data_IF_962110470903
#
_entry.id   IF_962110470903
#
_cell.length_a   1.000
_cell.length_b   1.000
_cell.length_c   1.000
_cell.angle_alpha   90.00
_cell.angle_beta   90.00
_cell.angle_gamma   90.00
#
_symmetry.space_group_name_H-M   'P 1'
#
loop_
_entity.id
_entity.type
_entity.pdbx_description
1 polymer ?
#
# COMPACT_ATOMS: atom_id res chain seq x y z
N UNK A 1 0.58 18.06 14.53
CA UNK A 1 1.46 16.95 13.94
C UNK A 1 2.42 16.35 13.37
N UNK A 2 2.86 17.75 12.74
CA UNK A 2 4.42 17.52 12.91
C UNK A 2 5.12 18.23 13.65
N UNK A 3 6.04 17.48 14.31
CA UNK A 3 6.81 18.03 15.32
C UNK A 3 7.35 19.25 15.28
N UNK A 4 7.28 20.24 16.28
CA UNK A 4 7.76 21.30 16.33
C UNK A 4 8.70 21.34 16.45
N UNK A 5 9.99 20.36 16.69
CA UNK A 5 11.26 20.66 16.61
C UNK A 5 11.67 19.20 16.07
N UNK A 6 12.63 19.08 15.27
CA UNK A 6 13.04 17.54 14.97
C UNK A 6 14.07 17.21 15.67
N UNK A 7 14.26 15.71 15.66
CA UNK A 7 15.43 15.14 16.16
C UNK A 7 17.19 15.80 15.63
N UNK A 8 18.13 16.23 16.36
CA UNK A 8 19.10 15.86 15.66
C UNK A 8 19.83 14.51 14.97
N UNK A 9 20.15 15.08 13.50
CA UNK A 9 19.92 13.94 12.65
C UNK A 9 21.52 14.18 13.11
N UNK A 10 22.98 13.19 13.30
CA UNK A 10 23.96 13.17 12.86
C UNK A 10 24.87 12.19 11.79
N UNK A 11 25.66 12.39 10.86
CA UNK A 11 26.27 11.67 9.99
C UNK A 11 26.83 10.24 10.57
N UNK A 12 26.42 9.49 10.16
CA UNK A 12 27.11 7.41 10.73
C UNK A 12 28.13 6.98 9.34
N UNK A 13 28.19 5.59 9.23
CA UNK A 13 28.60 5.25 8.02
C UNK A 13 27.89 4.61 7.01
N UNK A 14 26.43 4.46 7.58
CA UNK A 14 25.45 4.24 6.65
C UNK A 14 24.68 5.27 6.24
N UNK A 15 24.28 6.02 6.65
CA UNK A 15 23.27 7.42 6.36
C UNK A 15 23.99 8.58 7.14
N UNK A 16 23.73 9.66 5.63
CA UNK A 16 24.51 11.37 6.31
C UNK A 16 23.11 12.29 7.08
N UNK A 17 23.53 12.88 7.19
CA UNK A 17 22.77 13.76 8.24
C UNK A 17 21.39 13.99 7.65
N UNK A 18 20.98 14.25 6.40
CA UNK A 18 19.72 14.14 5.60
C UNK A 18 19.10 13.13 5.97
N UNK A 19 19.12 11.92 6.59
CA UNK A 19 18.98 10.91 6.58
C UNK A 19 19.08 9.41 5.50
N UNK A 20 19.77 10.28 3.98
CA UNK A 20 19.98 9.87 3.01
C UNK A 20 21.53 8.36 3.28
N UNK A 21 21.57 7.49 2.51
CA UNK A 21 22.56 6.25 2.11
C UNK A 21 23.83 7.01 1.75
N UNK A 22 24.98 6.28 2.18
CA UNK A 22 25.94 6.85 2.06
C UNK A 22 26.24 5.90 0.59
N UNK A 23 27.19 6.65 -0.41
CA UNK A 23 27.04 5.52 -1.43
C UNK A 23 27.41 4.17 -1.85
N UNK A 24 28.79 4.02 -0.26
CA UNK A 24 29.43 2.41 -0.44
C UNK A 24 28.19 1.63 0.37
N UNK A 25 27.08 1.87 0.88
CA UNK A 25 26.35 1.28 2.10
C UNK A 25 25.08 1.23 0.74
N UNK A 26 24.67 2.43 0.09
CA UNK A 26 23.32 1.83 -0.95
C UNK A 26 23.53 1.03 -1.97
N UNK A 27 24.12 0.34 -2.43
CA UNK A 27 24.25 -0.42 -3.45
C UNK A 27 23.46 -1.79 -2.77
N UNK A 28 24.38 -2.26 -1.76
CA UNK A 28 23.69 -3.17 -0.70
C UNK A 28 22.17 -3.36 -0.28
N UNK A 29 22.10 -1.74 0.08
CA UNK A 29 20.62 -1.81 0.99
C UNK A 29 19.03 -2.13 -0.76
N UNK A 30 19.90 -1.56 -1.47
CA UNK A 30 19.13 -1.37 -3.08
C UNK A 30 19.18 -2.52 -3.76
N UNK A 31 20.06 -4.01 -3.01
CA UNK A 31 19.85 -4.71 -3.49
C UNK A 31 18.19 -5.72 -3.90
N UNK A 32 17.46 -6.00 -5.21
CA UNK A 32 17.14 -6.83 -5.12
C UNK A 32 16.79 -7.98 -5.12
N UNK A 33 16.70 -8.41 -3.97
CA UNK A 33 16.70 -10.07 -4.11
C UNK A 33 15.46 -11.05 -4.88
N UNK A 34 15.28 -10.93 -6.33
CA UNK A 34 14.25 -11.40 -6.68
C UNK A 34 13.45 -12.77 -6.50
N UNK A 35 14.38 -13.66 -5.94
CA UNK A 35 13.95 -15.06 -5.69
C UNK A 35 12.99 -15.31 -4.61
N UNK A 36 13.14 -14.30 -3.60
CA UNK A 36 12.75 -14.10 -2.22
C UNK A 36 11.24 -13.01 -2.47
N UNK A 37 11.20 -12.31 -3.51
CA UNK A 37 9.66 -11.67 -3.93
C UNK A 37 8.91 -12.59 -5.54
N UNK A 38 9.75 -13.30 -5.83
CA UNK A 38 8.92 -14.55 -6.13
C UNK A 38 7.82 -15.37 -5.07
N UNK A 39 9.06 -15.77 -3.84
CA UNK A 39 8.42 -16.85 -3.61
C UNK A 39 7.00 -15.87 -2.46
N UNK A 40 7.19 -14.30 -2.31
CA UNK A 40 6.15 -13.48 -1.84
C UNK A 40 4.78 -13.31 -2.42
N UNK A 41 4.69 -13.56 -3.90
CA UNK A 41 3.67 -13.64 -4.73
C UNK A 41 3.08 -15.00 -4.74
N UNK A 42 3.65 -16.16 -4.81
CA UNK A 42 3.53 -17.48 -4.60
C UNK A 42 2.94 -17.33 -3.76
N UNK A 43 3.32 -17.42 -2.85
CA UNK A 43 2.76 -17.16 -0.71
C UNK A 43 1.54 -16.14 -0.98
N UNK A 44 1.40 -15.48 -1.81
CA UNK A 44 0.06 -14.49 -1.56
C UNK A 44 -0.78 -15.15 -2.39
N UNK A 45 -0.45 -15.93 -3.70
CA UNK A 45 -1.25 -16.89 -4.32
C UNK A 45 -2.30 -18.27 -3.57
N UNK A 46 -0.63 -18.66 -2.79
CA UNK A 46 -1.05 -19.92 -1.82
C UNK A 46 -2.37 -19.46 -0.78
N UNK A 47 -1.80 -18.29 -0.09
CA UNK A 47 -2.87 -17.92 0.80
C UNK A 47 -4.27 -17.77 0.27
N UNK A 48 -4.42 -16.88 -0.64
CA UNK A 48 -5.28 -16.51 -1.46
C UNK A 48 -6.36 -17.50 -1.40
N UNK A 49 -5.70 -18.87 -2.08
CA UNK A 49 -6.31 -20.16 -2.71
C UNK A 49 -6.59 -20.93 -1.29
N UNK A 50 -5.78 -21.41 -0.47
CA UNK A 50 -6.20 -21.59 0.93
C UNK A 50 -7.44 -20.72 1.95
N UNK A 51 -7.44 -19.51 1.83
CA UNK A 51 -8.61 -18.96 2.28
C UNK A 51 -9.64 -19.35 1.52
N UNK A 52 -9.67 -18.86 0.17
CA UNK A 52 -11.18 -19.47 -0.40
C UNK A 52 -11.51 -21.07 0.04
N UNK A 53 -10.54 -21.49 -0.09
CA UNK A 53 -10.70 -23.31 0.13
C UNK A 53 -11.69 -23.38 1.46
N UNK A 54 -10.84 -22.79 1.93
CA UNK A 54 -11.36 -22.72 3.83
C UNK A 54 -12.67 -22.38 3.46
N UNK A 55 -13.17 -21.66 2.93
CA UNK A 55 -14.75 -20.78 2.93
C UNK A 55 -15.49 -21.12 2.37
N UNK A 56 -14.99 -22.20 1.10
CA UNK A 56 -15.72 -23.26 0.63
C UNK A 56 -16.13 -24.52 1.75
N UNK A 57 -14.89 -25.21 1.84
CA UNK A 57 -14.79 -26.58 2.96
C UNK A 57 -16.15 -26.24 3.96
N UNK A 58 -15.98 -24.38 4.68
CA UNK A 58 -16.63 -24.43 5.88
C UNK A 58 -17.72 -23.63 5.95
N UNK A 59 -18.31 -23.91 4.49
CA UNK A 59 -19.51 -22.83 4.68
C UNK A 59 -20.34 -23.08 5.46
N UNK A 60 -21.40 -22.17 6.29
CA UNK A 60 -20.84 -20.49 6.07
C UNK A 60 -19.87 -19.98 7.22
N UNK A 61 -19.77 -20.78 8.05
CA UNK A 61 -19.15 -20.36 9.10
C UNK A 61 -17.74 -19.31 8.73
N UNK A 62 -16.75 -19.89 7.94
CA UNK A 62 -16.06 -19.53 7.43
C UNK A 62 -15.65 -17.75 6.41
N UNK A 63 -16.98 -18.26 5.86
CA UNK A 63 -17.24 -17.18 5.24
C UNK A 63 -16.45 -15.64 5.58
N UNK A 64 -17.33 -15.29 6.72
CA UNK A 64 -16.79 -13.99 7.22
C UNK A 64 -15.57 -13.70 7.58
N UNK A 65 -14.80 -14.87 8.59
CA UNK A 65 -13.01 -14.39 8.50
C UNK A 65 -12.67 -14.84 7.10
N UNK A 66 -13.17 -15.46 6.06
CA UNK A 66 -12.66 -15.09 4.60
C UNK A 66 -12.58 -13.87 4.40
N UNK A 67 -13.99 -13.23 4.26
CA UNK A 67 -14.03 -11.96 3.81
C UNK A 67 -12.99 -10.57 4.24
N UNK A 68 -12.52 -10.91 5.46
CA UNK A 68 -11.54 -10.33 5.90
C UNK A 68 -10.42 -10.11 5.41
N UNK A 69 -10.29 -11.82 5.59
CA UNK A 69 -8.88 -12.12 5.11
C UNK A 69 -8.42 -11.97 3.25
N UNK A 70 -9.42 -11.83 2.95
CA UNK A 70 -9.44 -11.71 1.17
C UNK A 70 -9.24 -9.95 1.39
N UNK A 71 -9.96 -9.04 2.07
CA UNK A 71 -10.19 -7.47 1.50
C UNK A 71 -8.06 -7.65 2.12
N UNK A 72 -7.87 -8.10 3.09
CA UNK A 72 -6.05 -8.07 3.70
C UNK A 72 -5.14 -8.44 2.32
N UNK A 73 -5.81 -9.40 1.96
CA UNK A 73 -5.03 -10.27 0.44
C UNK A 73 -5.03 -9.00 -0.72
N UNK A 74 -5.86 -8.03 -0.56
CA UNK A 74 -6.36 -6.98 -1.60
C UNK A 74 -4.61 -5.94 -1.01
N UNK A 75 -4.79 -5.73 -0.14
CA UNK A 75 -3.64 -5.08 0.38
C UNK A 75 -2.44 -5.31 0.74
N UNK A 76 -2.17 -6.82 0.66
CA UNK A 76 -0.91 -7.72 -0.17
C UNK A 76 -0.79 -7.33 -1.60
N UNK A 77 -1.55 -7.10 -2.29
CA UNK A 77 -1.46 -7.04 -3.52
C UNK A 77 -1.63 -5.52 -3.89
N UNK A 78 -1.76 -5.19 -3.00
CA UNK A 78 -1.77 -3.44 -3.17
C UNK A 78 0.22 -2.99 -3.07
N UNK A 79 0.69 -3.90 -1.67
CA UNK A 79 1.68 -3.74 -1.91
C UNK A 79 2.89 -4.49 -2.68
N UNK A 80 2.70 -5.40 -3.27
CA UNK A 80 3.43 -6.14 -3.89
C UNK A 80 3.89 -5.48 -4.91
N UNK A 81 2.23 -5.30 -5.58
CA UNK A 81 2.51 -3.82 -6.71
C UNK A 81 2.96 -2.46 -6.61
N UNK A 82 2.96 -1.90 -5.74
CA UNK A 82 3.71 -0.88 -4.97
C UNK A 82 5.13 -1.18 -5.29
N UNK A 83 5.96 -1.99 -4.92
CA UNK A 83 7.33 -2.26 -5.51
C UNK A 83 7.45 -2.58 -6.70
N UNK A 84 6.38 -3.18 -7.61
CA UNK A 84 6.35 -2.93 -8.84
C UNK A 84 6.63 -1.88 -9.40
N UNK A 85 5.30 -0.64 -8.78
CA UNK A 85 5.44 0.90 -9.40
C UNK A 85 7.08 1.06 -9.13
N UNK A 86 8.23 1.10 -8.06
CA UNK A 86 8.74 1.35 -8.23
C UNK A 86 10.44 0.82 -8.67
N UNK A 87 9.73 -0.79 -9.46
CA UNK A 87 10.70 -1.33 -10.39
C UNK A 87 11.37 -2.33 -9.11
N UNK A 88 11.26 -2.73 -7.81
CA UNK A 88 12.12 -2.85 -7.00
C UNK A 88 11.73 -4.36 -6.51
N UNK A 89 10.54 -5.10 -7.31
CA UNK A 89 10.03 -6.44 -6.89
C UNK A 89 10.59 -7.40 -7.49
N UNK A 90 11.31 -7.10 -8.63
CA UNK A 90 12.18 -7.82 -9.59
C UNK A 90 13.20 -7.16 -10.12
N UNK A 91 14.58 -7.76 -10.30
CA UNK A 91 16.00 -7.11 -10.47
C UNK A 91 15.79 -6.94 -12.67
N UNK A 92 15.20 -8.17 -13.43
CA UNK A 92 14.81 -7.98 -14.66
C UNK A 92 13.41 -6.55 -14.89
N UNK A 93 13.69 -5.93 -15.30
CA UNK A 93 12.68 -4.85 -15.51
C UNK A 93 11.38 -5.46 -16.52
N UNK A 94 11.44 -6.37 -17.33
CA UNK A 94 10.64 -7.01 -18.35
C UNK A 94 10.00 -7.78 -17.23
N UNK A 95 10.26 -8.66 -16.28
CA UNK A 95 9.79 -9.82 -15.25
C UNK A 95 9.10 -8.41 -13.99
N UNK A 96 9.52 -7.75 -13.61
CA UNK A 96 9.18 -6.47 -12.79
C UNK A 96 7.85 -5.78 -13.48
N UNK A 97 7.79 -5.65 -14.82
CA UNK A 97 6.60 -4.86 -15.02
C UNK A 97 5.67 -5.89 -15.34
N UNK A 98 5.84 -7.32 -15.99
CA UNK A 98 4.87 -8.34 -16.36
C UNK A 98 4.07 -8.96 -15.20
N UNK A 99 4.80 -8.79 -14.12
CA UNK A 99 4.37 -9.27 -12.93
C UNK A 99 3.85 -8.22 -12.12
N UNK A 100 4.13 -7.09 -11.97
CA UNK A 100 3.26 -5.81 -11.30
C UNK A 100 1.79 -5.88 -12.45
N UNK A 101 1.83 -6.04 -13.49
CA UNK A 101 0.63 -5.84 -14.68
C UNK A 101 -0.38 -7.18 -13.98
N UNK A 102 0.25 -8.16 -14.49
CA UNK A 102 -0.72 -9.48 -14.68
C UNK A 102 -1.05 -10.47 -13.52
N UNK A 103 0.10 -10.46 -12.41
CA UNK A 103 0.41 -11.17 -11.47
C UNK A 103 -0.49 -10.05 -10.18
N UNK A 104 -0.11 -9.00 -10.32
CA UNK A 104 -0.64 -7.91 -8.73
C UNK A 104 -1.84 -7.28 -9.14
N UNK A 105 -1.31 -6.07 -10.04
CA UNK A 105 -2.16 -5.04 -10.40
C UNK A 105 -3.54 -5.68 -11.34
N UNK A 106 -3.82 -5.90 -12.13
CA UNK A 106 -4.93 -6.49 -13.17
C UNK A 106 -5.64 -7.39 -12.45
N UNK A 107 -5.43 -8.28 -11.36
CA UNK A 107 -6.26 -9.17 -10.27
C UNK A 107 -6.72 -8.24 -9.35
N UNK A 108 -6.77 -6.97 -8.91
CA UNK A 108 -6.52 -5.90 -7.48
C UNK A 108 -7.32 -4.78 -8.62
N UNK A 109 -8.06 -4.96 -9.58
CA UNK A 109 -8.68 -3.98 -10.94
C UNK A 109 -8.10 -2.76 -10.93
N UNK A 110 -6.40 -3.11 -11.09
CA UNK A 110 -5.66 -1.83 -11.19
C UNK A 110 -4.71 -1.72 -11.63
N UNK A 111 -3.92 -0.49 -12.40
CA UNK A 111 -3.11 -0.38 -13.44
C UNK A 111 -1.86 -0.10 -12.42
N UNK A 112 -0.89 -1.08 -12.69
CA UNK A 112 0.71 -0.90 -12.53
C UNK A 112 0.88 0.33 -12.74
N UNK A 113 1.13 0.31 -14.10
CA UNK A 113 1.75 1.47 -14.87
C UNK A 113 0.82 2.87 -14.73
N UNK A 114 -0.60 3.18 -14.22
CA UNK A 114 -0.98 4.33 -14.22
C UNK A 114 -0.49 4.50 -12.72
N UNK A 115 -0.69 4.01 -12.01
CA UNK A 115 -0.59 3.65 -10.57
C UNK A 115 1.49 4.37 -10.73
N UNK A 116 2.28 3.65 -10.74
CA UNK A 116 3.70 3.78 -10.97
C UNK A 116 3.39 5.94 -11.48
N UNK A 117 2.88 6.23 -12.34
CA UNK A 117 3.04 7.49 -12.67
C UNK A 117 2.31 8.34 -11.49
N UNK A 118 1.80 8.41 -10.78
CA UNK A 118 0.48 8.82 -10.00
C UNK A 118 2.09 8.92 -8.41
N UNK A 119 2.10 7.55 -8.49
CA UNK A 119 3.17 7.39 -7.30
C UNK A 119 4.33 8.05 -6.94
N UNK A 120 4.76 8.01 -8.45
CA UNK A 120 6.30 8.81 -8.48
C UNK A 120 5.71 10.32 -8.54
N UNK A 121 4.78 11.27 -9.15
CA UNK A 121 4.25 12.31 -8.65
C UNK A 121 4.63 12.30 -7.32
N UNK A 122 3.69 12.23 -6.27
CA UNK A 122 3.41 11.76 -5.19
C UNK A 122 4.64 12.25 -4.54
N UNK A 123 5.50 10.98 -4.71
CA UNK A 123 7.45 11.39 -4.29
C UNK A 123 7.95 12.67 -4.42
N UNK A 124 7.73 13.12 -5.46
CA UNK A 124 8.42 14.25 -6.47
C UNK A 124 7.71 15.34 -5.87
N UNK A 125 6.00 15.33 -5.19
CA UNK A 125 5.57 16.77 -5.15
C UNK A 125 4.83 16.60 -3.90
N UNK A 126 5.21 15.63 -2.54
CA UNK A 126 4.48 15.49 -1.07
C UNK A 126 4.25 17.20 -1.27
N UNK A 127 2.70 17.21 -0.83
CA UNK A 127 1.74 18.33 -0.34
C UNK A 127 2.06 19.35 -1.30
N UNK A 128 2.53 19.17 -2.34
CA UNK A 128 2.61 20.47 -3.48
C UNK A 128 1.54 20.34 -4.24
N UNK A 129 1.10 21.61 -4.77
CA UNK A 129 0.07 21.83 -5.54
C UNK A 129 -0.81 20.76 -6.60
N UNK A 130 0.06 19.95 -7.03
CA UNK A 130 -0.05 18.94 -8.39
C UNK A 130 0.09 17.27 -7.58
N UNK A 131 0.42 17.74 -5.72
CA UNK A 131 -0.09 15.97 -5.48
C UNK A 131 -1.12 15.38 -5.63
N UNK A 132 -1.51 14.37 -6.86
CA UNK A 132 -2.05 13.64 -6.78
C UNK A 132 -3.22 12.70 -5.40
N UNK A 133 -2.40 12.33 -4.47
CA UNK A 133 -3.21 12.22 -3.19
C UNK A 133 -3.53 13.08 -2.00
N UNK A 134 -3.32 14.33 -2.11
CA UNK A 134 -3.25 14.72 -1.74
C UNK A 134 -4.78 14.92 -0.50
N UNK A 135 -5.70 14.46 -1.66
CA UNK A 135 -7.34 14.77 -0.89
C UNK A 135 -7.71 13.53 -0.08
N UNK A 136 -6.83 12.76 -0.08
CA UNK A 136 -6.60 10.84 1.33
C UNK A 136 -6.27 11.58 3.07
N UNK A 137 -5.24 12.75 2.77
CA UNK A 137 -4.76 13.43 3.89
C UNK A 137 -4.84 14.61 4.01
N UNK A 138 -4.79 15.44 3.35
CA UNK A 138 -4.29 17.08 3.67
C UNK A 138 -5.45 17.39 4.90
N UNK A 139 -6.81 17.18 5.05
CA UNK A 139 -7.42 18.02 5.93
C UNK A 139 -7.43 17.78 7.42
N UNK A 140 -6.26 16.55 7.57
CA UNK A 140 -6.21 15.93 8.78
C UNK A 140 -5.35 16.58 9.73
N UNK A 141 -5.60 17.07 11.07
CA UNK A 141 -6.43 16.06 12.02
C UNK A 141 -8.08 16.44 11.78
N UNK A 142 -8.85 15.52 12.11
CA UNK A 142 -10.17 15.95 11.82
C UNK A 142 -10.87 15.73 12.93
N UNK A 143 -12.42 15.50 13.25
CA UNK A 143 -12.90 15.08 14.42
C UNK A 143 -13.58 13.75 14.51
N UNK A 144 -13.31 12.89 15.46
CA UNK A 144 -13.46 11.62 15.57
C UNK A 144 -14.78 11.04 14.96
N UNK A 145 -15.81 11.95 14.81
CA UNK A 145 -17.44 11.21 14.06
C UNK A 145 -16.59 11.49 12.67
N UNK A 146 -16.32 12.18 12.27
CA UNK A 146 -16.13 12.71 10.62
C UNK A 146 -15.07 11.28 10.12
N UNK A 147 -13.96 10.64 10.98
CA UNK A 147 -13.01 9.92 10.62
C UNK A 147 -14.04 8.56 10.33
N UNK A 148 -15.20 8.25 11.72
CA UNK A 148 -15.99 7.05 11.64
C UNK A 148 -16.67 7.37 10.65
N UNK A 149 -17.29 8.55 10.09
CA UNK A 149 -18.49 8.45 8.79
C UNK A 149 -17.26 7.99 7.17
N UNK A 150 -16.65 8.27 7.33
CA UNK A 150 -15.26 7.96 6.31
C UNK A 150 -15.28 6.65 6.40
N UNK A 151 -14.77 6.02 7.44
CA UNK A 151 -14.45 4.29 7.90
C UNK A 151 -16.05 3.80 7.47
N UNK A 152 -17.12 3.88 7.71
CA UNK A 152 -18.05 3.36 7.18
C UNK A 152 -18.38 3.40 5.68
N UNK A 153 -18.61 4.52 5.45
CA UNK A 153 -18.07 4.83 4.04
C UNK A 153 -18.11 3.91 3.03
N UNK A 154 -16.61 3.78 3.75
CA UNK A 154 -15.95 2.69 2.98
C UNK A 154 -15.88 1.21 2.61
N UNK A 155 -16.32 1.03 4.13
CA UNK A 155 -16.67 -0.43 4.45
C UNK A 155 -18.58 -0.85 3.90
N UNK A 156 -19.28 0.23 3.99
CA UNK A 156 -20.14 0.21 3.29
C UNK A 156 -19.88 0.39 1.37
N UNK A 157 -18.71 0.28 0.87
CA UNK A 157 -18.29 0.00 -0.27
C UNK A 157 -18.74 1.38 -1.02
N UNK A 158 -19.42 2.44 -0.53
CA UNK A 158 -19.60 3.52 -1.27
C UNK A 158 -18.55 4.36 -2.19
N UNK A 159 -16.79 4.53 -1.51
CA UNK A 159 -15.79 4.70 -2.41
C UNK A 159 -15.41 3.59 -2.89
N UNK A 160 -15.00 2.17 -2.52
CA UNK A 160 -14.99 1.24 -3.87
C UNK A 160 -15.81 1.41 -4.73
N UNK A 161 -16.75 1.37 -4.69
CA UNK A 161 -17.90 1.62 -5.83
C UNK A 161 -17.35 3.08 -6.71
N UNK A 162 -17.64 3.66 -6.09
CA UNK A 162 -17.03 5.18 -6.85
C UNK A 162 -15.64 5.03 -7.64
N UNK A 163 -15.05 4.24 -7.19
CA UNK A 163 -13.56 4.14 -8.12
C UNK A 163 -13.33 3.10 -8.66
N UNK A 164 -14.35 1.87 -8.81
CA UNK A 164 -14.87 1.16 -9.59
C UNK A 164 -15.56 1.80 -10.62
N UNK A 165 -16.50 2.20 -10.62
CA UNK A 165 -17.10 3.44 -11.84
C UNK A 165 -16.09 4.32 -12.45
N UNK A 166 -15.51 4.52 -12.08
CA UNK A 166 -13.98 5.37 -12.51
C UNK A 166 -12.79 4.78 -12.98
N UNK A 167 -12.81 3.62 -12.96
CA UNK A 167 -11.92 2.33 -13.39
C UNK A 167 -13.05 1.89 -14.78
N UNK A 168 -14.26 1.38 -14.69
CA UNK A 168 -15.13 1.21 -15.72
C UNK A 168 -15.22 2.23 -16.85
N UNK A 169 -15.50 3.72 -16.01
CA UNK A 169 -15.56 4.71 -17.09
C UNK A 169 -14.44 5.11 -18.40
N UNK A 170 -13.20 4.63 -17.62
CA UNK A 170 -12.08 4.69 -18.71
C UNK A 170 -12.25 4.11 -20.47
N UNK A 171 -13.56 3.22 -20.37
CA UNK A 171 -14.08 2.60 -21.54
C UNK A 171 -14.10 3.56 -22.79
N UNK A 172 -14.92 4.68 -22.24
CA UNK A 172 -14.81 6.30 -22.76
C UNK A 172 -13.71 7.16 -23.02
N UNK A 173 -12.61 6.61 -22.37
CA UNK A 173 -11.45 7.62 -22.38
C UNK A 173 -11.11 7.92 -24.08
N UNK A 174 -10.76 9.03 -24.09
CA UNK A 174 -9.92 9.78 -25.75
C UNK A 174 -8.52 8.46 -25.47
N UNK A 175 -7.98 8.37 -24.59
CA UNK A 175 -6.32 7.38 -24.88
C UNK A 175 -6.60 6.14 -24.56
N UNK A 176 -6.18 5.92 -26.17
CA UNK A 176 -6.21 4.01 -26.77
C UNK A 176 -5.48 3.19 -25.45
N UNK A 177 -4.78 3.66 -24.73
CA UNK A 177 -3.97 3.00 -23.53
C UNK A 177 -4.48 2.72 -22.50
N UNK A 178 -5.46 3.74 -22.33
CA UNK A 178 -6.18 3.81 -20.41
C UNK A 178 -7.16 2.39 -21.64
N UNK A 179 -8.11 2.57 -22.47
CA UNK A 179 -8.88 1.63 -23.11
C UNK A 179 -8.40 -0.01 -22.82
N UNK A 180 -7.23 -0.01 -23.42
CA UNK A 180 -6.52 -1.57 -24.12
C UNK A 180 -6.12 -1.80 -22.11
N UNK A 181 -5.87 -1.10 -21.50
CA UNK A 181 -5.57 -1.59 -20.13
C UNK A 181 -6.75 -1.75 -19.41
N UNK A 182 -7.72 -0.80 -19.36
CA UNK A 182 -9.46 -1.70 -18.92
C UNK A 182 -9.61 -2.82 -19.32
N UNK A 183 -9.56 -3.10 -20.60
CA UNK A 183 -9.60 -4.57 -20.98
C UNK A 183 -8.59 -5.64 -20.60
N UNK A 184 -7.54 -5.50 -20.62
CA UNK A 184 -6.81 -6.22 -19.50
C UNK A 184 -7.50 -6.92 -18.17
N UNK A 185 -7.44 -5.87 -17.90
CA UNK A 185 -8.20 -5.83 -16.17
C UNK A 185 -9.59 -7.05 -16.60
N UNK A 186 -10.31 -6.65 -17.48
CA UNK A 186 -11.74 -7.08 -17.31
C UNK A 186 -11.33 -8.75 -18.07
N UNK A 187 -10.43 -8.60 -18.93
CA UNK A 187 -10.43 -10.04 -19.04
C UNK A 187 -9.78 -11.22 -18.04
N UNK A 188 -8.72 -10.11 -16.79
CA UNK A 188 -8.42 -11.23 -16.06
C UNK A 188 -9.60 -11.15 -14.84
N UNK A 189 -10.35 -10.25 -14.95
CA UNK A 189 -11.34 -10.44 -13.72
C UNK A 189 -12.49 -11.84 -14.43
N UNK A 190 -12.37 -11.81 -16.22
CA UNK A 190 -13.31 -12.82 -16.59
C UNK A 190 -12.87 -14.39 -16.72
N UNK A 191 -11.35 -14.42 -16.44
CA UNK A 191 -10.77 -15.75 -15.86
C UNK A 191 -10.98 -16.00 -14.48
N UNK A 192 -10.73 -15.00 -13.63
CA UNK A 192 -11.13 -15.29 -12.16
C UNK A 192 -12.23 -15.82 -11.64
N UNK A 193 -13.47 -15.39 -12.81
CA UNK A 193 -14.63 -15.73 -12.83
C UNK A 193 -15.06 -16.95 -13.22
N UNK A 194 -14.53 -17.09 -14.29
CA UNK A 194 -14.48 -17.95 -15.10
C UNK A 194 -14.12 -19.21 -14.45
N UNK A 195 -12.92 -19.22 -13.47
CA UNK A 195 -12.42 -20.57 -12.85
C UNK A 195 -13.47 -20.55 -11.23
N UNK A 196 -13.83 -19.63 -10.82
CA UNK A 196 -15.34 -19.65 -10.11
C UNK A 196 -16.39 -20.73 -10.40
N UNK A 197 -16.77 -20.01 -11.47
CA UNK A 197 -17.91 -20.75 -11.84
C UNK A 197 -17.41 -22.38 -12.52
N UNK A 198 -16.65 -22.84 -13.25
CA UNK A 198 -16.10 -23.85 -13.63
C UNK A 198 -16.12 -24.55 -12.14
N UNK A 199 -15.41 -24.20 -11.23
CA UNK A 199 -15.38 -25.27 -9.86
C UNK A 199 -16.38 -25.45 -8.99
N UNK A 200 -17.62 -24.37 -9.83
CA UNK A 200 -19.11 -24.95 -9.00
C UNK A 200 -19.23 -23.95 -7.90
N UNK A 201 -18.70 -23.27 -7.63
CA UNK A 201 -18.43 -21.77 -6.70
C UNK A 201 -18.16 -20.21 -7.25
N UNK A 202 -19.53 -20.32 -8.02
CA UNK A 202 -19.12 -18.90 -8.64
C UNK A 202 -19.56 -17.95 -7.49
N UNK A 203 -20.14 -17.77 -6.67
CA UNK A 203 -20.26 -16.85 -5.31
C UNK A 203 -19.10 -16.21 -4.76
N UNK A 204 -17.84 -17.42 -5.04
CA UNK A 204 -16.73 -16.70 -4.24
C UNK A 204 -15.75 -15.30 -5.55
N UNK A 205 -16.26 -15.53 -6.21
CA UNK A 205 -15.88 -14.22 -7.20
C UNK A 205 -16.52 -12.94 -6.56
N UNK A 206 -18.07 -12.69 -6.80
CA UNK A 206 -18.50 -11.58 -6.23
C UNK A 206 -18.39 -11.42 -4.86
N UNK A 207 -18.10 -12.46 -3.70
CA UNK A 207 -18.47 -12.54 -2.84
C UNK A 207 -17.30 -12.13 -2.14
N UNK A 208 -16.34 -12.92 -2.37
CA UNK A 208 -14.41 -13.01 -1.64
C UNK A 208 -13.77 -12.56 -2.58
N UNK A 209 -13.97 -12.03 -3.74
CA UNK A 209 -13.26 -11.50 -4.87
C UNK A 209 -13.03 -9.70 -5.03
N UNK A 210 -14.60 -9.50 -5.12
CA UNK A 210 -15.27 -8.11 -5.55
C UNK A 210 -15.47 -7.09 -4.25
N UNK A 211 -16.57 -8.23 -3.70
CA UNK A 211 -16.71 -7.15 -2.43
C UNK A 211 -15.88 -6.94 -0.89
N UNK A 212 -14.65 -7.63 -1.01
CA UNK A 212 -13.74 -7.65 -0.01
C UNK A 212 -12.85 -6.41 -0.68
N UNK A 213 -12.45 -6.04 -1.90
CA UNK A 213 -12.01 -5.22 -2.74
C UNK A 213 -12.91 -3.79 -2.68
N UNK A 214 -13.93 -4.02 -2.71
CA UNK A 214 -14.75 -2.71 -2.45
C UNK A 214 -14.61 -1.99 -1.04
N UNK A 215 -14.93 -2.65 -0.29
CA UNK A 215 -14.96 -2.69 1.38
C UNK A 215 -14.12 -2.76 2.33
N UNK A 216 -13.31 -3.72 2.71
CA UNK A 216 -12.56 -4.00 3.71
C UNK A 216 -11.08 -3.65 3.09
N UNK A 217 -10.74 -4.04 1.81
CA UNK A 217 -9.66 -3.00 1.33
C UNK A 217 -9.50 -1.77 1.11
N UNK A 218 -10.75 -0.78 0.92
CA UNK A 218 -10.68 0.60 1.16
C UNK A 218 -10.84 1.07 2.77
N UNK A 219 -11.13 0.28 3.90
CA UNK A 219 -10.98 0.40 4.83
C UNK A 219 -9.56 0.52 5.63
N UNK A 220 -8.58 -0.50 5.11
CA UNK A 220 -7.48 -0.43 5.03
C UNK A 220 -6.72 0.53 4.67
N UNK A 221 -6.97 0.77 3.41
CA UNK A 221 -6.09 1.78 2.45
C UNK A 221 -6.30 3.26 2.83
N UNK A 222 -7.77 3.26 3.54
CA UNK A 222 -7.60 4.69 4.12
C UNK A 222 -6.94 4.82 5.72
N UNK A 223 -6.89 4.11 6.23
CA UNK A 223 -6.34 3.80 8.03
C UNK A 223 -4.80 3.90 7.59
N UNK A 224 -4.35 3.30 6.46
CA UNK A 224 -3.01 3.41 5.78
C UNK A 224 -2.53 5.01 5.37
N UNK A 225 -3.20 5.41 4.80
CA UNK A 225 -3.00 6.68 3.73
C UNK A 225 -2.73 7.83 4.69
N UNK A 226 -3.73 7.77 5.72
CA UNK A 226 -3.93 8.61 6.70
C UNK A 226 -2.84 8.65 8.18
N UNK A 227 -2.36 7.41 8.04
CA UNK A 227 -0.99 7.17 8.77
C UNK A 227 0.36 7.14 8.47
N UNK A 228 0.41 7.61 7.16
CA UNK A 228 1.07 7.83 6.04
C UNK A 228 1.80 9.14 6.27
N UNK A 229 0.88 10.15 5.78
CA UNK A 229 1.20 11.43 5.56
C UNK A 229 0.01 12.37 6.39
N UNK A 230 -1.41 11.96 7.06
CA UNK A 230 -1.96 12.61 7.78
C UNK A 230 -1.70 14.15 8.66
N UNK A 231 -2.60 15.38 8.37
CA UNK A 231 -1.85 16.16 9.16
C UNK A 231 -0.13 16.36 9.11
N UNK A 232 0.19 16.30 7.73
CA UNK A 232 1.94 16.92 7.68
C UNK A 232 1.55 18.07 6.78
N UNK A 233 2.90 18.31 6.27
CA UNK A 233 2.91 19.60 5.63
C UNK A 233 4.26 19.76 4.35
N UNK A 234 4.14 20.56 3.18
CA UNK A 234 5.10 20.23 2.45
C UNK A 234 6.19 20.81 2.89
N UNK A 235 7.20 20.12 3.05
CA UNK A 235 8.92 20.37 2.91
C UNK A 235 9.62 19.46 2.39
N UNK A 236 11.29 19.84 2.66
CA UNK A 236 12.01 19.36 2.03
C UNK A 236 12.35 18.18 3.16
N UNK A 237 12.02 18.33 4.22
CA UNK A 237 12.50 17.31 5.34
C UNK A 237 11.35 15.87 5.24
N UNK A 238 11.84 14.49 4.68
CA UNK A 238 10.65 13.86 4.78
C UNK A 238 10.16 13.61 6.44
N UNK A 239 10.84 14.13 7.63
CA UNK A 239 10.07 13.75 8.90
C UNK A 239 8.85 14.63 9.23
N UNK A 240 8.81 15.77 8.01
CA UNK A 240 7.54 16.70 8.30
C UNK A 240 6.52 16.36 7.18
N UNK A 241 6.91 15.54 6.01
CA UNK A 241 5.56 15.31 5.24
C UNK A 241 5.68 13.93 5.79
N UNK A 242 6.07 12.91 6.26
CA UNK A 242 5.92 11.39 6.25
C UNK A 242 5.96 10.85 7.35
N UNK A 243 4.88 10.66 8.40
CA UNK A 243 4.84 9.64 9.48
C UNK A 243 6.21 8.07 10.10
N UNK A 244 6.82 8.41 10.94
CA UNK A 244 7.36 7.25 11.68
C UNK A 244 6.01 6.55 12.49
N UNK A 245 6.21 5.36 12.66
CA UNK A 245 5.16 4.41 13.23
C UNK A 245 5.83 2.89 13.47
N UNK A 246 6.41 2.73 14.85
CA UNK A 246 6.57 1.61 15.26
C UNK A 246 5.87 0.24 14.81
N UNK A 247 6.63 -1.10 13.63
CA UNK A 247 5.63 -1.61 13.18
C UNK A 247 6.00 -3.32 14.33
N UNK A 248 4.27 -2.87 15.21
CA UNK A 248 3.90 -4.22 15.52
C UNK A 248 3.21 -5.55 14.79
N UNK A 249 3.19 -6.30 15.31
CA UNK A 249 2.87 -7.66 14.70
C UNK A 249 1.55 -7.81 14.00
N UNK A 250 0.39 -7.05 14.52
CA UNK A 250 -0.63 -7.15 14.43
C UNK A 250 -0.65 -6.30 12.98
N UNK A 251 -0.24 -4.92 13.48
CA UNK A 251 -0.12 -3.65 12.55
C UNK A 251 0.49 -4.48 10.67
N UNK A 252 1.66 -5.19 11.46
CA UNK A 252 2.15 -5.63 9.68
C UNK A 252 1.32 -7.11 9.13
N UNK A 253 0.30 -7.86 10.28
CA UNK A 253 -0.40 -8.72 10.28
C UNK A 253 -1.48 -8.51 9.18
N UNK A 254 -2.72 -7.62 9.79
CA UNK A 254 -3.98 -7.11 9.25
C UNK A 254 -3.43 -5.52 8.30
N UNK A 255 -2.84 -4.34 8.30
CA UNK A 255 -2.55 -2.88 8.13
C UNK A 255 -1.60 -2.98 6.86
N UNK A 256 -0.39 -3.32 7.28
CA UNK A 256 1.21 -2.99 6.42
C UNK A 256 1.86 -4.35 6.05
N UNK A 257 1.41 -5.21 5.42
CA UNK A 257 1.74 -6.38 4.78
C UNK A 257 3.21 -6.26 4.01
N UNK A 258 4.18 -6.94 4.05
CA UNK A 258 5.45 -6.91 2.98
C UNK A 258 5.86 -5.65 3.64
N UNK A 259 5.82 -5.39 5.10
CA UNK A 259 7.04 -4.24 5.32
C UNK A 259 6.76 -3.05 4.60
N UNK A 260 5.65 -2.84 4.49
CA UNK A 260 5.35 -1.44 3.31
C UNK A 260 4.66 -0.08 4.72
N UNK A 261 4.68 -0.65 6.33
CA UNK A 261 4.62 0.55 7.11
C UNK A 261 6.17 1.28 7.30
N UNK A 262 7.13 0.90 7.21
CA UNK A 262 8.43 1.71 7.15
C UNK A 262 8.36 2.62 5.89
N UNK A 263 7.47 3.82 6.16
CA UNK A 263 7.13 4.50 5.20
C UNK A 263 8.03 5.39 5.21
N UNK A 264 8.21 6.15 5.94
CA UNK A 264 9.31 6.97 6.01
C UNK A 264 10.58 6.70 5.77
N UNK A 265 11.59 5.72 6.28
CA UNK A 265 12.70 5.51 5.33
C UNK A 265 12.42 5.21 3.62
N UNK A 266 11.13 4.50 3.36
CA UNK A 266 10.63 4.54 2.19
C UNK A 266 11.02 5.81 1.06
N UNK A 267 10.08 7.19 1.70
CA UNK A 267 10.44 8.63 1.15
C UNK A 267 11.73 9.21 1.17
N UNK A 268 12.32 8.39 2.22
CA UNK A 268 13.78 9.37 2.62
C UNK A 268 14.58 8.65 1.18
N UNK A 269 14.61 7.26 1.05
CA UNK A 269 15.01 6.90 -0.57
C UNK A 269 14.19 5.80 -0.99
N UNK A 270 13.64 5.86 -1.84
CA UNK A 270 12.52 5.22 -2.55
C UNK A 270 13.09 4.09 -3.88
N UNK A 271 14.53 3.64 -3.69
CA UNK A 271 15.53 3.11 -4.57
C UNK A 271 15.83 1.76 -3.87
N UNK A 272 15.18 2.24 -2.01
CA UNK A 272 15.46 1.29 -1.12
C UNK A 272 13.95 -0.20 -1.13
N UNK A 273 14.15 -1.22 -1.42
CA UNK A 273 13.17 -2.29 -1.30
C UNK A 273 12.61 -2.40 -0.37
N UNK A 274 11.54 -3.37 -0.20
CA UNK A 274 10.90 -3.38 1.32
C UNK A 274 11.53 -3.79 1.83
N UNK A 275 11.90 -5.24 1.65
CA UNK A 275 12.86 -6.29 2.62
C UNK A 275 14.29 -5.41 3.41
N UNK A 276 14.83 -4.47 2.95
CA UNK A 276 15.82 -3.70 3.35
C UNK A 276 15.28 -2.83 4.30
N UNK A 277 14.12 -1.46 4.23
CA UNK A 277 13.59 -1.01 4.74
C UNK A 277 13.44 -1.08 6.19
N UNK A 278 13.36 -2.48 7.32
CA UNK A 278 13.57 -2.28 8.64
C UNK A 278 15.50 -1.97 8.84
N UNK A 279 15.83 -2.38 7.90
CA UNK A 279 17.55 -2.35 8.05
C UNK A 279 17.74 -0.93 8.13
N UNK A 280 17.35 -0.03 7.22
CA UNK A 280 17.28 1.24 6.59
C UNK A 280 16.97 2.14 8.18
N UNK A 281 15.69 1.59 8.10
CA UNK A 281 14.98 2.47 9.57
C UNK A 281 15.80 2.56 10.74
N UNK A 282 16.08 0.96 10.97
CA UNK A 282 17.43 1.13 12.15
C UNK A 282 18.64 1.95 12.45
N UNK A 283 18.91 1.95 10.76
CA UNK A 283 20.03 3.16 10.74
C UNK A 283 19.80 4.58 10.73
N UNK A 284 18.17 4.73 10.67
CA UNK A 284 18.33 6.14 10.95
C UNK A 284 17.63 6.12 12.12
N UNK A 285 17.43 5.67 13.03
CA UNK A 285 17.16 5.68 14.20
C UNK A 285 18.58 5.86 15.04
N UNK A 286 19.67 5.28 14.56
CA UNK A 286 21.23 4.90 14.78
C UNK A 286 21.52 6.63 14.78
N UNK A 287 21.69 6.98 13.48
CA UNK A 287 22.07 8.42 13.68
C UNK A 287 20.47 9.42 14.11
N UNK A 288 19.94 9.15 14.66
CA UNK A 288 19.31 9.99 14.97
C UNK A 288 17.92 10.79 14.49
N UNK A 289 18.09 10.54 12.82
CA UNK A 289 16.60 11.03 12.21
C UNK A 289 15.63 10.42 12.73
N UNK A 290 15.37 9.36 13.39
CA UNK A 290 14.45 9.01 13.86
C UNK A 290 14.46 8.84 15.50
N UNK A 291 13.67 9.51 16.13
CA UNK A 291 14.44 9.13 17.88
C UNK A 291 12.56 8.53 17.97
N UNK A 292 12.19 8.51 19.99
CA UNK A 292 11.07 8.50 20.44
C UNK A 292 10.13 9.50 20.16
N UNK A 293 10.60 11.19 19.60
CA UNK A 293 9.85 12.41 19.72
C UNK A 293 8.76 12.35 18.47
N UNK A 294 9.42 11.64 17.50
CA UNK A 294 8.46 11.34 16.19
C UNK A 294 8.32 9.91 15.80
N UNK A 295 8.51 9.29 16.27
CA UNK A 295 8.25 7.83 16.35
C UNK A 295 7.14 7.46 16.98
N UNK A 296 5.90 7.67 16.74
CA UNK A 296 4.32 6.79 16.94
C UNK A 296 4.77 5.91 17.60
N UNK A 297 4.24 5.24 18.98
CA UNK A 297 4.36 3.88 19.71
C UNK A 297 3.54 2.65 18.77
N UNK A 298 2.15 3.31 18.00
CA UNK A 298 1.47 1.84 17.18
C UNK A 298 0.28 2.93 16.58
N UNK A 299 0.12 2.46 15.60
CA UNK A 299 -1.12 3.28 14.80
C UNK A 299 -2.53 3.68 15.59
N UNK A 300 -2.64 2.90 16.43
CA UNK A 300 -3.87 3.25 17.13
C UNK A 300 -3.26 4.56 17.73
N UNK A 301 -2.30 5.14 18.27
CA UNK A 301 -1.75 6.52 18.70
C UNK A 301 -1.79 7.14 17.74
N UNK A 302 -1.56 7.35 16.80
CA UNK A 302 -1.01 7.96 15.32
C UNK A 302 -2.89 7.90 15.21
N UNK A 303 -3.47 7.40 14.91
CA UNK A 303 -5.20 7.77 14.30
C UNK A 303 -6.34 8.43 15.69
N UNK A 304 -5.17 7.95 16.62
CA UNK A 304 -6.15 9.23 17.91
C UNK A 304 -5.95 10.71 17.65
N UNK A 305 -4.25 10.94 17.41
CA UNK A 305 -3.50 12.31 17.48
C UNK A 305 -4.68 12.55 16.26
N UNK A 306 -4.29 11.71 14.91
CA UNK A 306 -5.28 12.23 13.65
C UNK A 306 -6.85 12.49 13.79
N UNK A 307 -7.38 11.92 15.18
CA UNK A 307 -8.77 12.40 15.08
C UNK A 307 -9.54 12.65 16.76
N UNK A 308 -8.17 13.30 17.15
CA UNK A 308 -8.95 14.29 18.87
C UNK A 308 -8.92 15.81 18.59
N UNK A 309 -9.97 16.13 17.47
CA UNK A 309 -10.34 17.37 17.37
C UNK A 309 -11.93 17.59 17.71
#
# INVERSE_FOLDING_TARGET
MVPATLPEAHETDVVRADGRLHRAVRDELRRIRSWRNALSVVGLYVQTALVITAAVVWTPWAVVPAFVLMGRAHAQFASLMHEAAHRLLFANRRANDLAGRWLLGYPSFTSTDAYRRVHMAHHRQEFGPDEPDIALYRDYPIERASLWRKLIRDARGRTGWTLMRGLLSTWRSPDPRSRRTLWKIMAVQAVLLAGAVASGHWWVYPVLWVAPYLTVWRVINRLRSIAEHGGMHQSSDRRETTHSVRQTWPARFLLVPYRIGWHLPHHVDSGVPFRNLPRYHRALQHAGYVDGTIEYPSYRALWSALSDR
#
